data_IF_020632379312
#
_entry.id   IF_020632379312
#
_cell.length_a   1.000
_cell.length_b   1.000
_cell.length_c   1.000
_cell.angle_alpha   90.00
_cell.angle_beta   90.00
_cell.angle_gamma   90.00
#
_symmetry.space_group_name_H-M   'P 1'
#
loop_
_entity.id
_entity.type
_entity.pdbx_description
1 polymer ?
#
# COMPACT_ATOMS: atom_id res chain seq x y z
N UNK A 1 -33.32 -11.79 9.67
CA UNK A 1 -33.36 -11.94 10.94
C UNK A 1 -31.98 -13.00 11.63
N UNK A 2 -31.16 -12.64 10.31
CA UNK A 2 -29.63 -14.01 11.11
C UNK A 2 -28.62 -12.52 10.49
N UNK A 3 -28.06 -11.94 11.53
CA UNK A 3 -27.07 -11.14 11.78
C UNK A 3 -25.68 -11.95 11.76
N UNK A 4 -25.45 -13.19 10.77
CA UNK A 4 -24.67 -13.99 10.68
C UNK A 4 -24.80 -14.89 9.21
N UNK A 5 -23.22 -13.84 8.85
CA UNK A 5 -23.12 -14.41 7.54
C UNK A 5 -22.08 -15.02 7.34
N UNK A 6 -22.16 -16.15 6.55
CA UNK A 6 -21.24 -17.10 6.58
C UNK A 6 -20.64 -17.71 4.75
N UNK A 7 -19.55 -17.08 4.28
CA UNK A 7 -19.24 -17.66 2.79
C UNK A 7 -17.92 -18.25 3.34
N UNK A 8 -18.15 -19.51 2.34
CA UNK A 8 -17.27 -20.25 1.80
C UNK A 8 -16.07 -20.30 1.12
N UNK A 9 -16.14 -18.61 0.26
CA UNK A 9 -15.17 -18.05 -0.30
C UNK A 9 -14.00 -17.94 0.11
N UNK A 10 -14.30 -17.40 1.89
CA UNK A 10 -13.08 -16.30 2.16
C UNK A 10 -12.26 -17.65 3.33
N UNK A 11 -11.18 -17.55 3.38
CA UNK A 11 -10.04 -18.28 4.02
C UNK A 11 -10.16 -17.72 5.33
N UNK A 12 -11.28 -17.14 5.74
CA UNK A 12 -11.57 -16.83 7.30
C UNK A 12 -12.31 -18.36 7.81
N UNK A 13 -11.48 -19.01 8.56
CA UNK A 13 -12.51 -19.84 9.99
C UNK A 13 -13.78 -19.59 10.06
N UNK A 14 -14.38 -20.27 10.06
CA UNK A 14 -15.95 -20.10 10.16
C UNK A 14 -16.62 -19.86 11.61
N UNK A 15 -15.90 -20.44 12.38
CA UNK A 15 -15.99 -19.33 13.54
C UNK A 15 -15.56 -18.06 13.99
N UNK A 16 -14.42 -17.71 13.34
CA UNK A 16 -14.21 -16.26 13.46
C UNK A 16 -14.81 -15.22 12.67
N UNK A 17 -15.95 -16.14 11.29
CA UNK A 17 -16.80 -15.70 10.40
C UNK A 17 -18.08 -15.15 11.62
N UNK A 18 -18.40 -16.35 11.95
CA UNK A 18 -19.23 -15.79 13.25
C UNK A 18 -19.28 -15.00 14.49
N UNK A 19 -18.16 -14.85 15.29
CA UNK A 19 -17.91 -13.51 15.33
C UNK A 19 -17.44 -12.05 15.10
N UNK A 20 -17.38 -12.57 14.11
CA UNK A 20 -17.10 -11.05 13.24
C UNK A 20 -18.66 -10.68 12.68
N UNK A 21 -19.51 -11.40 12.36
CA UNK A 21 -20.88 -11.24 12.03
C UNK A 21 -21.53 -10.48 13.47
N UNK A 22 -21.63 -10.99 14.54
CA UNK A 22 -21.83 -10.52 15.63
C UNK A 22 -21.49 -9.19 16.31
N UNK A 23 -20.14 -9.19 15.66
CA UNK A 23 -19.48 -7.88 15.72
C UNK A 23 -19.82 -6.24 14.81
N UNK A 24 -19.79 -6.58 13.77
CA UNK A 24 -20.61 -5.91 12.69
C UNK A 24 -21.76 -5.67 12.65
N UNK A 25 -22.96 -6.60 13.78
CA UNK A 25 -24.34 -6.36 13.84
C UNK A 25 -24.39 -5.14 14.99
N UNK A 26 -23.46 -5.80 15.79
CA UNK A 26 -23.21 -4.37 17.09
C UNK A 26 -22.87 -3.25 16.40
N UNK A 27 -21.76 -3.16 15.94
CA UNK A 27 -21.25 -1.89 15.36
C UNK A 27 -22.22 -1.33 14.73
N UNK A 28 -22.91 -1.72 13.86
CA UNK A 28 -23.91 -1.32 12.99
C UNK A 28 -25.03 -0.75 13.55
N UNK A 29 -25.44 -1.16 14.98
CA UNK A 29 -26.92 -0.89 15.79
C UNK A 29 -27.98 -1.89 15.45
N UNK A 30 -27.69 -2.84 14.99
CA UNK A 30 -28.59 -3.53 14.35
C UNK A 30 -28.49 -4.94 15.85
N UNK A 31 -27.86 -5.49 16.36
CA UNK A 31 -27.96 -5.53 17.70
C UNK A 31 -27.19 -4.75 18.87
N UNK A 32 -28.52 -4.44 19.91
CA UNK A 32 -28.32 -3.61 20.89
C UNK A 32 -28.36 -4.72 22.55
N UNK A 33 -27.90 -3.81 23.32
CA UNK A 33 -27.64 -4.77 24.72
C UNK A 33 -28.79 -5.45 25.33
N UNK A 34 -28.62 -6.67 25.90
CA UNK A 34 -30.06 -7.92 25.77
C UNK A 34 -30.81 -8.16 24.75
N UNK A 35 -30.45 -8.15 23.79
CA UNK A 35 -30.71 -8.63 22.13
C UNK A 35 -30.59 -10.00 22.48
N UNK A 36 -31.35 -11.05 21.62
CA UNK A 36 -31.07 -12.36 21.71
C UNK A 36 -30.39 -12.80 20.63
N UNK A 37 -29.99 -13.52 21.08
CA UNK A 37 -29.13 -14.34 19.47
C UNK A 37 -29.19 -15.87 18.85
N UNK A 38 -29.28 -16.13 17.95
CA UNK A 38 -29.07 -17.70 17.66
C UNK A 38 -28.65 -18.54 18.23
N UNK A 39 -29.28 -19.91 18.95
CA UNK A 39 -29.00 -20.37 19.43
C UNK A 39 -27.94 -21.20 18.69
N UNK A 40 -27.22 -22.35 19.91
CA UNK A 40 -26.14 -22.41 19.11
C UNK A 40 -26.37 -23.80 18.10
N UNK A 41 -27.61 -24.61 18.31
CA UNK A 41 -28.42 -25.84 17.58
C UNK A 41 -28.60 -24.92 16.15
N UNK A 42 -29.46 -23.62 15.97
CA UNK A 42 -30.06 -22.85 14.89
C UNK A 42 -28.82 -22.52 13.95
N UNK A 43 -27.59 -22.13 14.63
CA UNK A 43 -26.32 -21.65 13.36
C UNK A 43 -26.03 -23.14 13.14
N UNK A 44 -25.81 -23.89 13.73
CA UNK A 44 -25.28 -25.30 13.03
C UNK A 44 -26.29 -25.88 12.09
N UNK A 45 -27.60 -25.63 12.25
CA UNK A 45 -28.71 -26.00 11.67
C UNK A 45 -28.73 -25.25 9.76
N UNK A 46 -28.54 -23.71 10.06
CA UNK A 46 -28.79 -23.02 9.32
C UNK A 46 -27.76 -23.07 8.03
N UNK A 47 -26.15 -23.06 9.03
CA UNK A 47 -24.77 -23.32 7.93
C UNK A 47 -24.33 -24.54 7.95
N UNK A 48 -25.18 -25.49 8.02
CA UNK A 48 -24.41 -26.94 8.31
C UNK A 48 -22.85 -26.67 8.56
N UNK A 49 -22.68 -26.31 9.96
CA UNK A 49 -21.97 -26.33 10.71
C UNK A 49 -21.89 -27.71 11.82
N UNK A 50 -20.41 -27.63 12.28
CA UNK A 50 -20.22 -28.48 13.46
C UNK A 50 -20.73 -27.88 14.67
N UNK A 51 -21.07 -28.44 15.81
CA UNK A 51 -21.41 -28.23 17.02
C UNK A 51 -20.07 -27.48 17.80
N UNK A 52 -19.40 -27.74 17.70
CA UNK A 52 -17.68 -27.73 17.96
C UNK A 52 -17.09 -26.67 17.82
N UNK A 53 -17.33 -25.76 16.23
CA UNK A 53 -17.12 -24.79 15.70
C UNK A 53 -17.67 -23.30 16.34
N UNK A 54 -18.93 -23.96 15.69
CA UNK A 54 -20.25 -22.76 16.84
C UNK A 54 -19.98 -22.66 18.28
N UNK A 55 -19.70 -23.44 19.23
CA UNK A 55 -19.28 -23.63 20.47
C UNK A 55 -18.20 -22.32 20.71
N UNK A 56 -17.17 -22.59 19.74
CA UNK A 56 -15.55 -22.17 19.86
C UNK A 56 -15.62 -20.43 19.82
N UNK A 57 -16.65 -20.32 18.51
CA UNK A 57 -17.25 -18.48 18.79
C UNK A 57 -17.77 -18.05 19.96
N UNK A 58 -18.70 -19.09 20.52
CA UNK A 58 -19.73 -18.30 21.40
C UNK A 58 -18.50 -18.55 22.62
N UNK A 59 -17.84 -19.38 22.84
CA UNK A 59 -17.56 -19.37 24.41
C UNK A 59 -16.18 -18.38 24.26
N UNK A 60 -15.48 -17.70 23.05
CA UNK A 60 -14.60 -16.80 22.84
C UNK A 60 -15.42 -15.27 22.99
N UNK A 61 -16.60 -15.13 22.25
CA UNK A 61 -17.94 -14.29 22.81
C UNK A 61 -17.78 -13.92 23.98
N UNK A 62 -18.52 -14.93 24.93
CA UNK A 62 -18.71 -15.17 26.40
C UNK A 62 -17.58 -14.71 27.02
N UNK A 63 -15.85 -15.14 26.69
CA UNK A 63 -14.59 -14.65 27.62
C UNK A 63 -14.34 -13.61 27.45
N UNK A 64 -15.00 -12.75 26.67
CA UNK A 64 -14.82 -11.09 26.41
C UNK A 64 -15.72 -10.12 26.31
N UNK A 65 -16.79 -10.86 27.18
CA UNK A 65 -18.26 -10.45 28.07
C UNK A 65 -18.56 -9.96 26.80
N UNK A 66 -18.86 -10.09 25.51
CA UNK A 66 -19.61 -9.54 24.59
C UNK A 66 -21.24 -10.46 24.45
N UNK A 67 -21.38 -11.50 25.15
CA UNK A 67 -22.50 -12.18 25.00
C UNK A 67 -22.26 -12.86 26.65
N UNK A 68 -23.59 -13.24 27.35
CA UNK A 68 -23.70 -13.78 28.15
C UNK A 68 -24.73 -15.26 27.57
N UNK A 69 -25.26 -16.52 28.66
CA UNK A 69 -26.12 -17.28 28.75
C UNK A 69 -26.64 -17.22 29.29
N UNK A 70 -28.72 -17.51 29.52
CA UNK A 70 -29.23 -17.56 30.28
C UNK A 70 -29.99 -18.33 30.31
N UNK A 71 -29.47 -19.70 31.46
CA UNK A 71 -30.06 -21.34 31.66
C UNK A 71 -31.45 -21.05 31.53
N UNK A 72 -31.80 -22.48 29.62
CA UNK A 72 -33.34 -22.19 29.49
C UNK A 72 -33.73 -20.92 28.65
N UNK A 73 -33.02 -20.27 28.25
CA UNK A 73 -33.44 -18.65 27.49
C UNK A 73 -32.83 -18.78 26.85
N UNK A 74 -31.44 -18.96 26.16
CA UNK A 74 -30.14 -18.87 25.33
C UNK A 74 -29.30 -17.75 25.52
N UNK A 75 -28.68 -17.23 24.16
CA UNK A 75 -27.54 -16.26 24.36
C UNK A 75 -27.88 -14.87 24.26
N UNK A 76 -27.67 -14.25 24.75
CA UNK A 76 -27.88 -12.24 24.76
C UNK A 76 -26.58 -11.55 24.68
N UNK A 77 -26.85 -10.55 24.34
CA UNK A 77 -25.76 -9.50 23.81
C UNK A 77 -25.74 -8.46 25.52
N UNK A 78 -24.73 -9.02 26.08
CA UNK A 78 -24.24 -8.14 27.18
C UNK A 78 -23.17 -7.27 27.24
N UNK A 79 -22.51 -6.80 26.08
CA UNK A 79 -21.98 -5.60 26.15
C UNK A 79 -21.95 -4.90 24.97
N UNK A 80 -22.54 -4.05 24.45
CA UNK A 80 -22.08 -3.27 22.96
C UNK A 80 -20.55 -1.91 23.02
N UNK A 81 -20.15 -2.33 24.04
CA UNK A 81 -18.45 -2.17 24.30
C UNK A 81 -18.02 -2.89 23.39
N UNK A 82 -17.31 -2.95 22.54
CA UNK A 82 -16.51 -3.79 21.78
C UNK A 82 -15.21 -3.16 21.67
N UNK A 83 -14.67 -3.27 22.71
CA UNK A 83 -13.67 -2.85 22.38
C UNK A 83 -12.20 -4.03 21.70
N UNK A 84 -12.22 -3.67 20.00
CA UNK A 84 -11.78 -4.42 19.42
C UNK A 84 -10.69 -3.78 18.99
N UNK A 85 -9.14 -4.20 19.99
CA UNK A 85 -8.04 -3.50 19.46
C UNK A 85 -7.80 -3.78 18.08
N UNK A 86 -7.60 -3.06 17.17
CA UNK A 86 -7.17 -2.84 15.95
C UNK A 86 -5.82 -3.51 15.86
N UNK A 87 -6.42 -4.91 14.64
CA UNK A 87 -5.01 -5.58 14.93
C UNK A 87 -4.49 -5.25 13.06
N UNK A 88 -3.94 -4.80 12.37
CA UNK A 88 -3.91 -4.49 11.45
C UNK A 88 -2.78 -5.06 10.82
N UNK A 89 -2.73 -5.92 9.42
CA UNK A 89 -2.09 -6.56 8.70
C UNK A 89 -1.51 -6.01 7.31
N UNK A 90 -0.39 -5.42 7.44
CA UNK A 90 0.65 -4.25 6.21
C UNK A 90 1.47 -5.57 5.51
N UNK A 91 1.32 -5.88 4.42
CA UNK A 91 2.25 -6.20 3.42
C UNK A 91 2.72 -5.42 2.39
N UNK A 92 3.96 -5.22 2.67
CA UNK A 92 4.81 -4.46 1.37
C UNK A 92 5.43 -5.33 0.60
N UNK A 93 6.16 -4.78 -0.54
CA UNK A 93 6.83 -5.35 -1.41
C UNK A 93 8.72 -5.53 -0.84
N UNK A 94 9.22 -4.22 -0.27
CA UNK A 94 10.09 -4.37 0.25
C UNK A 94 9.94 -3.22 1.10
N UNK A 95 11.32 -2.94 1.89
CA UNK A 95 11.55 -1.86 3.03
C UNK A 95 12.71 -1.11 2.14
N UNK A 96 12.22 -0.05 2.02
CA UNK A 96 13.17 1.21 2.22
C UNK A 96 13.18 2.28 2.43
N UNK A 97 14.45 3.79 2.47
CA UNK A 97 13.82 4.78 3.42
C UNK A 97 12.85 5.33 3.10
N UNK A 98 12.33 5.61 1.70
CA UNK A 98 11.02 6.09 1.22
C UNK A 98 9.71 5.65 2.39
N UNK A 99 9.88 4.36 2.46
CA UNK A 99 9.02 3.22 2.81
C UNK A 99 9.18 2.98 4.35
N UNK A 100 10.28 3.46 5.11
CA UNK A 100 9.78 3.71 6.15
C UNK A 100 9.35 5.25 6.55
N UNK A 101 9.60 5.68 6.14
CA UNK A 101 9.19 7.46 6.08
C UNK A 101 7.41 6.96 6.21
N UNK A 102 6.75 6.28 5.50
CA UNK A 102 5.91 5.84 4.69
C UNK A 102 5.01 5.19 6.04
N UNK A 103 5.64 4.48 6.98
CA UNK A 103 4.93 3.40 7.55
C UNK A 103 5.29 3.93 9.15
N UNK A 104 6.33 5.09 9.26
CA UNK A 104 6.22 5.65 10.42
C UNK A 104 5.23 6.53 10.24
N UNK A 105 5.32 7.27 9.58
CA UNK A 105 3.74 8.06 9.54
C UNK A 105 2.57 7.74 9.90
N UNK A 106 2.03 6.86 9.11
CA UNK A 106 1.00 6.05 9.34
C UNK A 106 0.98 5.29 11.13
N UNK A 107 2.47 4.67 11.10
CA UNK A 107 1.58 4.41 12.36
C UNK A 107 1.35 5.41 13.59
N UNK A 108 2.27 6.52 13.56
CA UNK A 108 2.20 7.56 14.40
C UNK A 108 0.68 8.62 14.29
N UNK A 109 -0.23 7.93 13.01
CA UNK A 109 -1.36 8.31 12.43
C UNK A 109 -2.22 7.57 13.11
N UNK A 110 -2.14 6.09 13.69
CA UNK A 110 -3.30 5.36 14.26
C UNK A 110 -3.22 5.80 15.64
N UNK A 111 -4.50 5.19 16.15
CA UNK A 111 -4.42 5.45 17.45
C UNK A 111 -4.36 4.10 18.42
N UNK A 112 -3.95 4.66 19.31
CA UNK A 112 -2.69 4.24 20.74
C UNK A 112 -3.06 2.29 20.68
N UNK A 113 -4.32 2.15 20.46
CA UNK A 113 -5.32 0.68 20.47
C UNK A 113 -4.46 -0.06 19.41
N UNK A 114 -3.62 0.61 18.46
CA UNK A 114 -3.86 -0.56 17.36
C UNK A 114 -2.15 -1.11 17.48
N UNK A 115 -2.43 -1.94 17.13
CA UNK A 115 -1.38 -3.46 16.77
C UNK A 115 -1.09 -3.37 15.52
N UNK A 116 -0.27 -3.27 15.11
CA UNK A 116 0.27 -3.57 13.77
C UNK A 116 1.30 -4.39 13.65
N UNK A 117 1.06 -5.46 12.53
CA UNK A 117 2.49 -6.86 12.25
C UNK A 117 2.44 -6.12 10.64
N UNK A 118 3.80 -6.18 9.99
CA UNK A 118 4.38 -5.46 9.06
C UNK A 118 4.95 -7.07 8.59
N UNK A 119 4.99 -7.27 7.19
CA UNK A 119 5.41 -8.67 6.77
C UNK A 119 5.78 -7.61 5.09
N UNK A 120 6.89 -8.89 4.77
CA UNK A 120 7.42 -8.28 2.85
C UNK A 120 7.56 -9.61 1.93
N UNK A 121 6.81 -9.37 0.68
CA UNK A 121 6.69 -10.35 -0.18
C UNK A 121 7.99 -10.35 -1.03
N UNK A 122 9.15 -9.05 -1.14
CA UNK A 122 10.03 -9.10 -1.76
C UNK A 122 9.82 -9.65 -3.51
N UNK A 123 8.59 -8.99 -3.53
CA UNK A 123 8.51 -9.30 -5.17
C UNK A 123 8.74 -10.70 -5.62
N UNK A 124 7.92 -11.41 -4.67
CA UNK A 124 7.93 -13.35 -4.70
C UNK A 124 6.25 -13.20 -4.48
N UNK A 125 5.69 -13.55 -5.89
CA UNK A 125 4.44 -14.63 -5.98
C UNK A 125 4.22 -15.33 -4.91
N UNK A 126 5.03 -15.92 -4.55
CA UNK A 126 4.47 -17.46 -3.90
C UNK A 126 4.41 -16.76 -2.29
N UNK A 127 5.67 -15.99 -2.29
CA UNK A 127 5.47 -15.52 -0.32
C UNK A 127 4.33 -14.66 -0.18
N UNK A 128 3.88 -13.94 -1.28
CA UNK A 128 2.52 -13.01 -0.81
C UNK A 128 1.38 -13.88 -1.03
N UNK A 129 1.43 -14.71 -2.13
CA UNK A 129 0.00 -15.45 -1.05
C UNK A 129 -0.29 -16.59 -0.16
N UNK A 130 1.01 -17.09 0.26
CA UNK A 130 1.34 -17.51 1.44
C UNK A 130 0.67 -16.96 2.57
N UNK A 131 1.82 -15.64 2.56
CA UNK A 131 1.44 -14.44 3.93
C UNK A 131 -0.55 -14.06 3.61
N UNK A 132 -1.14 -13.74 2.82
CA UNK A 132 -2.29 -13.56 2.61
C UNK A 132 -3.26 -14.39 3.04
N UNK A 133 -2.63 -15.99 2.72
CA UNK A 133 -3.62 -17.22 2.81
C UNK A 133 -3.40 -17.20 4.91
N UNK A 134 -2.35 -17.17 5.30
CA UNK A 134 -1.87 -17.37 6.49
C UNK A 134 -2.70 -16.43 7.26
N UNK A 135 -2.60 -15.02 7.45
CA UNK A 135 -3.51 -13.80 7.96
C UNK A 135 -4.83 -13.84 7.90
N UNK A 136 -5.55 -14.07 6.69
CA UNK A 136 -6.97 -14.32 6.65
C UNK A 136 -7.68 -15.06 8.29
N UNK A 137 -8.60 -13.81 8.37
CA UNK A 137 -9.22 -13.57 9.73
C UNK A 137 -8.49 -13.52 11.01
N UNK A 138 -7.13 -13.21 10.65
CA UNK A 138 -6.23 -12.83 11.82
C UNK A 138 -6.64 -11.43 12.59
N UNK A 139 -6.87 -10.90 11.28
CA UNK A 139 -6.59 -9.03 11.43
C UNK A 139 -8.08 -8.45 11.40
N UNK A 140 -8.05 -7.38 11.82
CA UNK A 140 -9.28 -6.43 11.56
C UNK A 140 -8.85 -5.29 9.99
N UNK A 141 -7.92 -5.11 9.86
CA UNK A 141 -7.53 -4.36 8.52
C UNK A 141 -6.33 -5.33 7.84
N UNK A 142 -6.83 -4.78 6.66
CA UNK A 142 -5.73 -5.61 5.44
C UNK A 142 -5.09 -4.86 4.37
N UNK A 143 -3.52 -4.21 4.84
CA UNK A 143 -3.06 -2.92 3.84
C UNK A 143 -2.20 -3.97 2.75
N UNK A 144 -2.15 -3.49 1.47
CA UNK A 144 -1.60 -4.63 0.98
C UNK A 144 -0.73 -3.86 -0.44
N UNK A 145 0.04 -4.05 -0.85
CA UNK A 145 1.45 -3.73 -1.88
C UNK A 145 1.15 -4.48 -2.75
N UNK A 146 0.08 -4.57 -3.76
CA UNK A 146 0.10 -5.80 -4.92
C UNK A 146 1.71 -5.81 -5.85
N UNK A 147 2.57 -4.85 -5.91
CA UNK A 147 3.65 -4.81 -6.73
C UNK A 147 2.92 -4.78 -8.00
N UNK A 148 4.00 -5.50 -8.68
CA UNK A 148 4.00 -5.54 -10.32
C UNK A 148 3.12 -7.01 -10.74
N UNK A 149 2.78 -7.29 -9.39
CA UNK A 149 2.15 -8.74 -9.67
C UNK A 149 0.88 -8.48 -10.90
N UNK A 150 0.64 -9.55 -11.29
CA UNK A 150 -1.00 -10.04 -12.18
C UNK A 150 -1.76 -11.00 -11.56
N UNK A 151 -3.22 -10.34 -11.73
CA UNK A 151 -4.13 -11.50 -11.38
C UNK A 151 -4.13 -11.92 -9.73
N UNK A 152 -3.53 -10.42 -9.02
CA UNK A 152 -3.62 -10.41 -7.27
C UNK A 152 -5.09 -10.68 -6.93
N UNK A 153 -5.94 -9.88 -7.63
CA UNK A 153 -7.43 -9.83 -7.28
C UNK A 153 -8.42 -11.38 -6.82
N UNK A 154 -7.83 -12.50 -7.49
CA UNK A 154 -8.43 -13.74 -7.01
C UNK A 154 -7.08 -14.07 -5.76
N UNK A 155 -5.81 -13.66 -5.17
CA UNK A 155 -5.68 -13.73 -4.10
C UNK A 155 -6.13 -12.85 -3.06
N UNK A 156 -6.11 -11.72 -3.14
CA UNK A 156 -6.94 -10.43 -2.65
C UNK A 156 -8.40 -11.05 -1.83
N UNK A 157 -8.82 -11.52 -2.54
CA UNK A 157 -10.36 -12.04 -2.60
C UNK A 157 -10.68 -13.23 -1.84
N UNK A 158 -9.68 -13.67 -0.71
CA UNK A 158 -9.87 -15.13 0.35
C UNK A 158 -9.80 -14.22 1.72
N UNK A 159 -9.76 -12.89 1.71
CA UNK A 159 -9.92 -11.60 2.66
C UNK A 159 -11.45 -11.11 2.86
N UNK A 160 -11.74 -10.91 3.59
CA UNK A 160 -12.68 -10.01 3.70
C UNK A 160 -12.69 -8.66 3.24
N UNK A 161 -13.42 -8.18 2.02
CA UNK A 161 -13.44 -7.43 0.76
C UNK A 161 -13.74 -6.02 1.88
N UNK A 162 -14.77 -5.90 2.81
CA UNK A 162 -14.99 -4.63 3.80
C UNK A 162 -13.09 -4.34 4.60
N UNK A 163 -12.39 -4.84 5.06
CA UNK A 163 -11.84 -4.98 5.18
C UNK A 163 -9.96 -4.62 4.73
N UNK A 164 -10.13 -4.84 3.32
CA UNK A 164 -9.04 -4.78 2.44
C UNK A 164 -8.70 -3.40 1.92
N UNK A 165 -7.63 -2.95 2.15
CA UNK A 165 -7.09 -1.29 1.84
C UNK A 165 -6.14 -2.10 0.88
N UNK A 166 -6.07 -1.06 -0.64
CA UNK A 166 -4.66 -1.04 -1.40
C UNK A 166 -4.05 -0.15 -1.36
N UNK A 167 -2.47 -0.35 -0.96
CA UNK A 167 -1.41 0.81 -1.57
C UNK A 167 -0.56 0.94 -2.54
N UNK A 168 -0.02 2.17 -3.08
CA UNK A 168 0.90 2.56 -3.82
C UNK A 168 0.69 2.28 -5.36
N UNK A 169 -0.35 1.19 -5.95
CA UNK A 169 -1.26 0.94 -7.15
C UNK A 169 -2.03 1.13 -7.29
N UNK A 170 -2.98 1.80 -8.27
CA UNK A 170 -4.53 1.20 -8.84
C UNK A 170 -4.52 0.43 -9.66
N UNK A 171 -4.88 -1.12 -9.80
CA UNK A 171 -4.65 -2.08 -10.46
C UNK A 171 -6.08 -2.03 -11.07
N UNK A 172 -6.30 -2.20 -12.39
CA UNK A 172 -7.38 -2.63 -12.79
C UNK A 172 -8.87 -3.63 -12.13
N UNK A 173 -7.48 -4.78 -12.22
CA UNK A 173 -8.14 -6.00 -11.55
C UNK A 173 -8.70 -5.52 -9.64
N UNK A 174 -8.41 -4.52 -9.67
CA UNK A 174 -8.26 -4.37 -7.90
C UNK A 174 -9.38 -2.77 -7.95
N UNK A 175 -9.89 -2.38 -8.44
CA UNK A 175 -10.52 -1.35 -8.71
C UNK A 175 -11.64 -0.96 -7.99
N UNK A 176 -12.21 -2.08 -7.11
CA UNK A 176 -13.09 -2.49 -6.15
C UNK A 176 -12.43 -2.04 -4.41
N UNK A 177 -11.59 -1.79 -4.32
CA UNK A 177 -10.84 -1.64 -3.20
C UNK A 177 -11.12 -0.11 -2.82
N UNK A 178 -10.52 -0.18 -1.31
CA UNK A 178 -10.40 1.57 -1.13
C UNK A 178 -8.82 1.41 -1.35
N UNK A 179 -8.52 2.35 -2.00
CA UNK A 179 -6.84 2.42 -2.60
C UNK A 179 -6.33 4.14 -2.05
N UNK A 180 -4.89 4.24 -1.59
CA UNK A 180 -4.47 5.07 -1.64
C UNK A 180 -2.84 4.77 -2.50
N UNK A 181 -3.20 5.86 -4.06
CA UNK A 181 -2.20 5.07 -5.31
C UNK A 181 -1.01 6.24 -5.77
N UNK A 182 0.05 6.05 -6.23
CA UNK A 182 0.41 7.04 -7.46
C UNK A 182 0.06 6.53 -8.65
N UNK A 183 -0.15 7.72 -9.33
CA UNK A 183 -0.49 7.36 -10.35
C UNK A 183 1.03 7.93 -11.32
N UNK A 184 1.72 7.00 -11.38
CA UNK A 184 3.34 6.82 -11.77
C UNK A 184 3.39 7.39 -13.77
N UNK A 185 2.78 7.69 -14.18
CA UNK A 185 2.69 8.40 -15.98
C UNK A 185 2.24 9.43 -15.72
N UNK A 186 1.67 10.28 -14.62
CA UNK A 186 0.81 11.75 -15.07
C UNK A 186 1.89 12.40 -14.16
N UNK A 187 2.29 11.36 -12.51
CA UNK A 187 3.37 12.00 -11.75
C UNK A 187 4.79 12.47 -12.34
N UNK A 188 5.19 11.52 -13.18
CA UNK A 188 6.23 11.93 -13.67
C UNK A 188 5.89 13.01 -15.08
N UNK A 189 5.21 12.59 -15.96
CA UNK A 189 4.62 14.08 -16.92
C UNK A 189 4.56 15.05 -16.19
N UNK A 190 3.83 15.40 -15.02
CA UNK A 190 3.67 16.57 -14.28
C UNK A 190 4.58 17.52 -13.83
N UNK A 191 5.80 16.04 -13.38
CA UNK A 191 7.03 16.81 -12.65
C UNK A 191 7.72 17.39 -13.49
N UNK A 192 7.88 16.69 -14.81
CA UNK A 192 8.63 17.23 -16.03
C UNK A 192 8.28 18.53 -16.59
N UNK A 193 6.59 18.38 -16.52
CA UNK A 193 6.67 19.62 -17.02
C UNK A 193 6.93 21.32 -15.86
N UNK A 194 6.77 20.90 -14.41
CA UNK A 194 7.12 21.34 -13.98
C UNK A 194 8.45 22.21 -13.40
N UNK A 195 9.71 21.24 -14.06
CA UNK A 195 10.95 21.18 -14.40
C UNK A 195 11.42 21.76 -15.65
N UNK A 196 10.32 22.39 -16.74
CA UNK A 196 10.73 22.31 -17.82
C UNK A 196 11.62 23.70 -18.39
N UNK A 197 11.61 24.67 -16.94
CA UNK A 197 12.83 25.92 -17.03
C UNK A 197 14.12 25.33 -17.16
N UNK A 198 14.46 23.95 -15.94
CA UNK A 198 15.48 23.48 -15.69
C UNK A 198 15.67 22.37 -17.16
N UNK A 199 14.65 21.95 -17.73
CA UNK A 199 15.38 21.16 -18.88
C UNK A 199 15.86 21.53 -20.45
N UNK A 200 15.45 22.91 -20.12
CA UNK A 200 16.04 23.31 -21.30
C UNK A 200 17.13 23.54 -21.57
N UNK A 201 18.16 23.78 -21.08
CA UNK A 201 19.14 23.83 -20.87
C UNK A 201 20.01 22.35 -21.86
N UNK A 202 19.83 21.10 -21.42
CA UNK A 202 20.25 20.21 -21.43
C UNK A 202 19.26 19.48 -23.05
N UNK A 203 20.40 19.02 -23.96
CA UNK A 203 20.55 18.94 -25.39
C UNK A 203 19.48 16.84 -25.59
N UNK A 204 19.83 16.61 -24.24
CA UNK A 204 19.04 15.51 -24.59
C UNK A 204 18.81 15.04 -22.82
N UNK A 205 17.95 13.87 -22.82
CA UNK A 205 17.45 12.97 -21.82
C UNK A 205 16.96 11.91 -21.99
N UNK A 206 17.93 11.47 -20.49
CA UNK A 206 18.34 9.70 -20.73
C UNK A 206 17.54 9.06 -19.67
N UNK A 207 16.83 8.07 -19.84
CA UNK A 207 16.07 7.27 -18.79
C UNK A 207 16.84 6.16 -18.16
N UNK A 208 17.23 6.07 -16.89
CA UNK A 208 17.74 4.61 -16.84
C UNK A 208 16.53 3.71 -16.45
N UNK A 209 16.10 2.96 -17.02
CA UNK A 209 14.88 2.18 -16.46
C UNK A 209 14.97 0.76 -16.96
N UNK A 210 15.49 0.18 -15.87
CA UNK A 210 15.94 -1.56 -15.74
C UNK A 210 15.05 -2.26 -16.06
N UNK A 211 13.46 -1.92 -15.75
CA UNK A 211 12.74 -2.98 -15.90
C UNK A 211 12.25 -3.19 -14.79
N UNK A 212 11.32 -4.92 -14.52
CA UNK A 212 11.29 -5.71 -13.55
C UNK A 212 10.40 -5.02 -12.66
N UNK A 213 10.78 -4.54 -11.02
CA UNK A 213 9.89 -4.00 -10.14
C UNK A 213 10.04 -2.79 -10.48
N UNK A 214 9.92 -2.15 -11.30
CA UNK A 214 10.26 -0.72 -11.25
C UNK A 214 9.02 -0.24 -12.31
N UNK A 215 7.94 0.61 -11.86
CA UNK A 215 6.56 0.76 -12.96
C UNK A 215 7.05 1.32 -13.94
N UNK A 216 6.32 0.68 -15.17
CA UNK A 216 6.43 1.00 -16.17
C UNK A 216 5.51 2.69 -16.57
N UNK A 217 4.60 3.19 -15.77
CA UNK A 217 3.94 4.87 -15.75
C UNK A 217 5.24 5.19 -15.87
N UNK A 218 6.26 5.44 -15.32
CA UNK A 218 7.25 6.06 -15.30
C UNK A 218 8.19 6.39 -16.32
N UNK A 219 8.58 5.39 -17.26
CA UNK A 219 8.98 5.28 -18.41
C UNK A 219 7.86 5.80 -19.78
N UNK A 220 6.97 5.85 -19.44
CA UNK A 220 5.30 5.96 -20.05
C UNK A 220 5.71 7.80 -20.02
N UNK A 221 5.32 8.38 -18.92
CA UNK A 221 5.18 9.87 -18.53
C UNK A 221 6.19 10.24 -18.90
N UNK A 222 7.46 9.97 -18.82
CA UNK A 222 8.59 10.12 -19.34
C UNK A 222 8.97 10.40 -20.92
N UNK A 223 8.40 9.24 -21.80
CA UNK A 223 8.63 9.48 -23.23
C UNK A 223 7.13 10.39 -23.91
N UNK A 224 6.50 10.12 -22.92
CA UNK A 224 5.45 11.17 -23.18
C UNK A 224 5.44 12.77 -23.23
N UNK A 225 6.42 13.07 -22.03
CA UNK A 225 7.07 14.36 -21.89
C UNK A 225 8.16 14.57 -23.49
N UNK A 226 9.03 13.68 -23.25
CA UNK A 226 10.40 14.19 -24.70
C UNK A 226 9.25 14.14 -25.46
N UNK A 227 8.29 13.50 -26.24
CA UNK A 227 7.72 13.48 -27.69
C UNK A 227 6.77 14.51 -27.57
N UNK A 228 5.94 15.02 -26.68
CA UNK A 228 5.44 16.13 -26.79
C UNK A 228 6.34 18.17 -26.30
N UNK A 229 7.05 17.76 -25.83
CA UNK A 229 8.07 18.96 -25.79
C UNK A 229 9.52 18.57 -26.52
N UNK A 230 9.41 17.69 -27.78
CA UNK A 230 10.63 18.01 -28.64
C UNK A 230 12.24 17.41 -27.70
N UNK A 231 12.13 16.89 -27.31
CA UNK A 231 13.69 16.73 -26.80
C UNK A 231 13.85 15.14 -27.14
N UNK A 232 15.22 15.17 -27.34
CA UNK A 232 16.14 13.77 -27.81
C UNK A 232 15.89 12.79 -26.48
N UNK A 233 15.65 11.76 -26.27
CA UNK A 233 15.76 11.03 -25.34
C UNK A 233 16.27 9.64 -25.72
N UNK A 234 16.61 8.85 -24.63
CA UNK A 234 17.24 7.54 -24.81
C UNK A 234 16.65 6.87 -23.47
N UNK A 235 16.12 5.81 -23.74
CA UNK A 235 15.57 5.00 -22.75
C UNK A 235 16.78 3.58 -22.57
N UNK A 236 17.62 3.36 -21.42
CA UNK A 236 18.73 2.22 -21.20
C UNK A 236 18.49 1.32 -19.69
N UNK A 237 18.44 0.61 -19.90
CA UNK A 237 18.48 -0.59 -18.99
C UNK A 237 19.48 -0.49 -17.86
N UNK A 238 20.42 0.02 -18.34
CA UNK A 238 21.69 0.11 -17.37
C UNK A 238 22.95 1.37 -17.94
N UNK A 239 23.50 1.62 -16.81
CA UNK A 239 25.02 2.45 -17.00
C UNK A 239 26.45 1.27 -17.67
N UNK A 240 26.09 0.31 -18.14
CA UNK A 240 27.02 -0.89 -18.49
C UNK A 240 27.48 -0.02 -19.95
N UNK A 241 28.77 0.52 -20.39
CA UNK A 241 29.02 1.05 -21.53
C UNK A 241 28.13 2.13 -21.79
N UNK A 242 27.32 2.90 -21.07
CA UNK A 242 26.90 4.32 -21.30
C UNK A 242 27.92 5.50 -20.84
N UNK A 243 28.76 6.13 -21.63
CA UNK A 243 29.27 7.45 -21.88
C UNK A 243 28.33 8.36 -21.18
N UNK A 244 28.55 9.19 -19.96
CA UNK A 244 28.12 10.35 -19.77
C UNK A 244 28.76 10.72 -20.75
N UNK A 245 27.53 12.38 -21.07
CA UNK A 245 28.40 13.65 -22.02
C UNK A 245 27.67 14.54 -21.38
N UNK A 246 28.57 15.95 -21.58
CA UNK A 246 28.21 17.03 -21.30
C UNK A 246 26.81 17.37 -22.40
N UNK A 247 25.56 18.13 -21.63
CA UNK A 247 24.32 18.78 -22.35
C UNK A 247 23.40 17.45 -21.65
N UNK A 248 23.62 16.19 -21.50
CA UNK A 248 22.62 15.26 -21.15
C UNK A 248 22.00 15.88 -19.84
N UNK A 249 20.75 15.00 -19.37
CA UNK A 249 20.27 14.83 -17.75
C UNK A 249 19.70 13.35 -18.03
N UNK A 250 20.17 12.86 -16.96
CA UNK A 250 20.19 11.76 -16.34
C UNK A 250 19.12 10.89 -15.51
N UNK A 251 17.72 10.37 -16.03
CA UNK A 251 16.44 10.02 -15.19
C UNK A 251 16.92 9.02 -14.10
N UNK A 252 17.46 9.05 -13.02
CA UNK A 252 17.57 7.41 -12.03
C UNK A 252 16.32 6.84 -11.09
N UNK A 253 16.10 5.76 -11.12
CA UNK A 253 15.20 5.07 -10.06
C UNK A 253 16.06 4.57 -9.12
N UNK A 254 17.26 4.19 -8.98
CA UNK A 254 18.02 3.62 -7.68
C UNK A 254 18.86 4.05 -7.48
N UNK A 255 19.07 4.24 -5.85
CA UNK A 255 20.26 4.94 -5.27
C UNK A 255 21.91 4.45 -5.72
N UNK A 256 22.21 3.19 -6.14
CA UNK A 256 23.01 2.72 -6.93
C UNK A 256 23.24 3.51 -8.25
N UNK A 257 22.59 3.45 -9.13
CA UNK A 257 22.95 4.03 -10.85
C UNK A 257 23.18 5.61 -9.84
N UNK A 258 22.50 6.55 -9.00
CA UNK A 258 22.37 7.83 -8.48
C UNK A 258 24.06 7.94 -8.08
N UNK A 259 24.58 7.16 -7.53
CA UNK A 259 25.89 7.14 -6.65
C UNK A 259 26.48 6.88 -8.33
N UNK A 260 26.63 6.27 -8.97
CA UNK A 260 27.38 5.49 -9.94
C UNK A 260 27.25 6.98 -11.58
N UNK A 261 26.29 7.67 -11.19
CA UNK A 261 26.28 9.00 -12.01
C UNK A 261 27.31 9.83 -11.36
N UNK A 262 27.26 10.07 -9.89
CA UNK A 262 27.77 11.28 -9.40
C UNK A 262 29.21 11.05 -9.17
N UNK A 263 29.47 9.62 -9.27
CA UNK A 263 31.08 9.49 -9.75
C UNK A 263 31.41 9.60 -11.11
N UNK A 264 30.90 9.13 -11.69
CA UNK A 264 30.93 9.48 -14.34
C UNK A 264 31.20 11.06 -13.96
N UNK A 265 30.16 11.94 -13.12
CA UNK A 265 30.33 13.29 -13.52
C UNK A 265 31.49 13.85 -12.91
N UNK A 266 31.98 13.43 -11.09
CA UNK A 266 32.92 13.82 -11.18
C UNK A 266 34.52 13.51 -11.89
N UNK A 267 34.44 11.95 -12.51
CA UNK A 267 35.75 11.64 -13.29
C UNK A 267 36.15 12.11 -14.56
N UNK A 268 34.82 12.77 -15.34
CA UNK A 268 34.75 13.46 -16.44
C UNK A 268 35.06 15.00 -16.13
N UNK A 269 35.23 15.48 -14.58
CA UNK A 269 35.25 17.08 -14.21
C UNK A 269 33.95 17.91 -14.32
N UNK A 270 32.39 16.98 -15.00
CA UNK A 270 31.48 17.85 -15.41
C UNK A 270 30.76 18.03 -14.17
N UNK A 271 30.43 19.08 -13.83
CA UNK A 271 29.42 20.23 -12.87
C UNK A 271 27.90 19.75 -12.93
N UNK A 272 27.08 19.59 -11.82
CA UNK A 272 25.79 18.97 -11.96
C UNK A 272 25.34 19.97 -11.78
N UNK A 273 24.25 19.82 -12.08
CA UNK A 273 23.12 21.10 -12.74
C UNK A 273 23.98 21.88 -13.60
N UNK A 274 24.77 21.47 -14.23
CA UNK A 274 25.03 22.84 -15.29
C UNK A 274 25.69 21.99 -16.43
N UNK A 275 26.72 20.90 -16.34
CA UNK A 275 26.67 20.62 -17.22
C UNK A 275 26.55 19.32 -17.71
N UNK A 276 25.86 18.71 -16.55
CA UNK A 276 25.36 17.22 -16.64
C UNK A 276 23.77 17.47 -15.65
N UNK A 277 22.53 16.83 -16.00
CA UNK A 277 21.64 16.74 -15.02
C UNK A 277 21.29 15.39 -14.40
N UNK A 278 20.79 15.50 -12.96
CA UNK A 278 20.53 14.43 -12.47
C UNK A 278 19.12 14.68 -12.11
N UNK A 279 18.41 13.74 -12.32
CA UNK A 279 17.32 13.79 -11.70
C UNK A 279 16.66 12.23 -11.13
N UNK A 280 16.30 12.31 -9.66
CA UNK A 280 16.04 10.35 -8.83
C UNK A 280 15.12 10.61 -8.72
N UNK A 281 14.47 9.34 -8.49
CA UNK A 281 12.96 9.58 -8.21
C UNK A 281 12.55 8.83 -6.68
N UNK A 282 11.92 9.42 -5.73
CA UNK A 282 11.68 8.84 -4.36
C UNK A 282 13.21 9.89 -3.30
N UNK A 283 12.14 10.69 -3.21
CA UNK A 283 12.89 11.44 -1.95
C UNK A 283 13.99 11.11 -0.91
N UNK A 284 14.55 11.49 -0.48
CA UNK A 284 15.38 10.73 1.01
C UNK A 284 16.03 11.65 1.32
N UNK A 285 16.48 11.60 2.31
CA UNK A 285 17.50 12.98 3.50
C UNK A 285 18.77 12.42 3.07
N UNK A 286 19.22 11.43 2.51
CA UNK A 286 20.82 11.21 1.78
C UNK A 286 20.51 12.22 0.48
N UNK A 287 19.65 12.39 -0.06
CA UNK A 287 19.69 13.09 -1.71
C UNK A 287 19.30 14.56 -1.34
N UNK A 288 19.19 14.94 -0.16
CA UNK A 288 19.35 16.42 0.13
C UNK A 288 21.12 16.29 0.43
N UNK A 289 21.68 16.07 0.49
CA UNK A 289 23.52 16.54 0.70
C UNK A 289 24.39 15.64 -0.12
N UNK A 290 23.66 14.59 -1.09
CA UNK A 290 24.43 14.05 -1.89
C UNK A 290 24.95 15.07 -3.10
N UNK A 291 26.18 15.29 -3.53
CA UNK A 291 26.57 16.19 -4.24
C UNK A 291 25.79 17.65 -4.62
N UNK A 292 25.98 17.85 -3.47
CA UNK A 292 24.92 19.45 -3.03
C UNK A 292 23.87 19.61 -3.24
N UNK A 293 22.69 18.09 -3.32
CA UNK A 293 21.73 18.09 -3.51
C UNK A 293 21.02 17.78 -4.76
N UNK A 294 20.21 16.64 -5.31
CA UNK A 294 19.97 15.91 -6.15
C UNK A 294 18.64 16.60 -6.26
N UNK A 295 17.87 16.99 -7.56
CA UNK A 295 16.14 16.71 -7.60
C UNK A 295 15.86 15.45 -7.78
N UNK A 296 14.83 15.64 -7.04
CA UNK A 296 14.04 14.34 -7.32
C UNK A 296 12.40 14.64 -7.72
N UNK A 297 12.30 13.66 -8.12
CA UNK A 297 10.51 13.33 -8.20
C UNK A 297 9.75 12.08 -7.27
N UNK A 298 9.04 12.86 -6.53
CA UNK A 298 8.98 12.41 -5.19
C UNK A 298 7.30 12.47 -4.61
N UNK A 299 6.51 11.43 -4.79
CA UNK A 299 5.32 11.52 -4.04
C UNK A 299 5.66 11.69 -2.47
N UNK A 300 4.68 12.65 -1.53
CA UNK A 300 5.05 12.62 -0.28
C UNK A 300 4.77 11.17 0.59
N UNK A 301 5.49 10.76 1.03
CA UNK A 301 5.26 9.39 1.81
C UNK A 301 4.58 9.45 3.33
N UNK A 302 4.93 10.75 3.80
CA UNK A 302 4.30 10.73 4.98
C UNK A 302 3.16 11.24 4.89
N UNK A 303 2.58 12.00 4.29
CA UNK A 303 1.17 12.16 3.83
C UNK A 303 0.69 11.36 3.14
N UNK A 304 0.73 10.20 2.46
CA UNK A 304 0.62 8.37 2.26
C UNK A 304 0.32 7.68 3.52
N UNK A 305 1.30 7.89 4.31
CA UNK A 305 0.83 7.10 5.64
C UNK A 305 -0.23 7.81 6.35
N UNK A 306 -0.17 9.06 6.47
CA UNK A 306 -1.52 9.55 7.21
C UNK A 306 -2.78 9.83 6.37
N UNK A 307 -2.67 9.91 5.31
CA UNK A 307 -3.86 9.71 4.24
C UNK A 307 -4.07 7.80 4.58
N UNK A 308 -3.62 6.90 4.72
CA UNK A 308 -4.17 5.49 4.47
C UNK A 308 -4.88 5.21 6.28
N UNK A 309 -4.09 5.70 7.21
CA UNK A 309 -4.43 5.63 8.67
C UNK A 309 -5.65 6.17 8.37
N UNK A 310 -5.90 7.37 8.28
CA UNK A 310 -7.34 8.09 7.87
C UNK A 310 -8.42 7.35 7.72
N UNK A 311 -8.08 6.87 6.46
CA UNK A 311 -8.90 5.80 5.67
C UNK A 311 -9.29 4.46 6.07
N UNK A 312 -8.66 4.16 6.46
CA UNK A 312 -8.62 2.75 7.93
C UNK A 312 -9.62 2.96 9.28
N UNK A 313 -9.52 4.27 9.33
CA UNK A 313 -10.20 4.41 10.79
C UNK A 313 -11.42 5.02 10.45
N UNK A 314 -11.64 5.60 9.43
CA UNK A 314 -13.25 6.44 8.92
C UNK A 314 -13.70 4.67 8.34
N UNK A 315 -13.04 3.73 8.15
CA UNK A 315 -13.80 2.56 7.26
C UNK A 315 -14.27 3.40 5.76
N UNK A 316 -13.45 4.83 5.08
CA UNK A 316 -13.83 5.16 4.13
C UNK A 316 -13.12 4.24 2.60
N UNK A 317 -14.15 4.20 1.63
CA UNK A 317 -13.67 3.45 0.32
C UNK A 317 -13.22 4.24 -0.62
N UNK A 318 -12.81 5.36 -0.52
CA UNK A 318 -12.32 6.30 -1.44
C UNK A 318 -10.97 5.62 -2.05
N UNK A 319 -10.72 5.93 -2.76
CA UNK A 319 -9.91 6.13 -4.08
C UNK A 319 -9.04 7.23 -3.88
N UNK A 320 -7.68 7.39 -3.26
CA UNK A 320 -7.06 8.68 -2.99
C UNK A 320 -5.90 8.41 -3.63
N UNK A 321 -5.63 9.58 -4.73
CA UNK A 321 -4.38 9.72 -5.19
C UNK A 321 -3.57 10.50 -4.74
N UNK A 322 -1.94 10.05 -4.63
CA UNK A 322 -1.23 10.81 -3.54
C UNK A 322 0.04 11.00 -4.48
N UNK A 323 -0.09 12.50 -4.50
CA UNK A 323 0.55 13.21 -5.95
C UNK A 323 1.98 13.73 -6.04
N UNK A 324 2.89 12.93 -6.45
CA UNK A 324 4.47 13.57 -6.48
C UNK A 324 4.41 14.75 -7.25
N UNK A 325 5.73 15.11 -6.70
CA UNK A 325 6.20 16.75 -7.32
C UNK A 325 8.04 16.57 -7.45
N UNK A 326 7.77 17.76 -8.33
CA UNK A 326 9.16 17.77 -8.64
C UNK A 326 9.65 18.54 -7.41
N UNK A 327 11.21 18.22 -6.53
CA UNK A 327 12.20 18.40 -5.41
C UNK A 327 13.17 19.15 -6.27
N UNK A 328 12.95 20.43 -6.13
CA UNK A 328 14.70 21.50 -6.97
C UNK A 328 15.59 21.63 -6.46
N UNK A 329 16.29 20.95 -6.53
CA UNK A 329 18.05 21.22 -5.70
C UNK A 329 18.84 21.03 -7.02
N UNK A 330 20.29 21.24 -6.66
CA UNK A 330 21.03 21.77 -7.67
C UNK A 330 21.73 20.88 -9.11
N UNK A 331 21.17 19.73 -8.83
CA UNK A 331 21.78 18.67 -9.70
C UNK A 331 21.00 18.84 -10.81
N UNK A 332 20.45 19.62 -11.35
CA UNK A 332 19.23 19.70 -12.77
C UNK A 332 19.34 21.80 -12.85
#
# INVERSE_FOLDING_TARGET
>A
MNNIVIDDSLGVPKYRQIINSIYSAIANGELKLGDKIPSLNQICTEFELSRDTVMVAFNELKAKGIINSIPGKGYYINSTEINIDQKIFVLFDELNAFKEDLYTSFLNSLDTKSNVDIYFHHFNYQVFKDLIAESAGKYTSYIIMPATFDFTANTIAKLPKDKVYILDRLKGDLSDYPVVYQDFEKDVYDALIDGLDLLQKYSGLVMIFPGGKEPEGRMIGFQRFCKEKGFKSEIIRNLINKEMKAGEAYFVPSDRNLVRLVKMAAEKNLELGKDVGIVSFNDTVLKEVVAGGITTISTDFQLMGQTLARIIQERSTEKTRNKAALIRRNSL
#
